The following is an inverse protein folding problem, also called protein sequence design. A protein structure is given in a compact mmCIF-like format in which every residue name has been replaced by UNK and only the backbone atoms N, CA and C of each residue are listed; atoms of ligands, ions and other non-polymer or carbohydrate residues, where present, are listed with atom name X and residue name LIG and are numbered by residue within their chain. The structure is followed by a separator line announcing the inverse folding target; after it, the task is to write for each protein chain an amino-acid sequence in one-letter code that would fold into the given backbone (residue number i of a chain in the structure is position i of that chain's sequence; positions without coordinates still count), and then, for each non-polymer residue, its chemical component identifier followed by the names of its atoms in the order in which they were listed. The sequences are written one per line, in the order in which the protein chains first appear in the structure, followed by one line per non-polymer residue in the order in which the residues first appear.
data_IF_074397375674
#
_entry.id   IF_074397375674
#
_cell.length_a   1.000
_cell.length_b   1.000
_cell.length_c   1.000
_cell.angle_alpha   90.00
_cell.angle_beta   90.00
_cell.angle_gamma   90.00
#
_symmetry.space_group_name_H-M   'P 1'
#
loop_
_entity.id
_entity.type
_entity.pdbx_description
1 polymer ?
#
# COMPACT_ATOMS: atom_id res chain seq x y z
N UNK A 1 -8.93 11.26 -22.66
CA UNK A 1 -8.00 10.08 -21.55
C UNK A 1 -8.60 10.50 -20.07
N UNK A 2 -8.84 9.78 -19.95
CA UNK A 2 -9.51 9.49 -18.09
C UNK A 2 -8.15 10.09 -17.53
N UNK A 3 -8.36 10.95 -16.75
CA UNK A 3 -6.81 11.55 -15.75
C UNK A 3 -6.66 10.28 -14.83
N UNK A 4 -5.19 10.03 -14.74
CA UNK A 4 -4.66 9.40 -13.54
C UNK A 4 -4.84 10.15 -12.56
N UNK A 5 -5.77 9.38 -11.62
CA UNK A 5 -5.85 9.80 -10.23
C UNK A 5 -4.98 9.45 -9.19
N UNK A 6 -4.24 9.86 -8.02
CA UNK A 6 -3.88 8.96 -6.90
C UNK A 6 -5.09 8.64 -6.13
N UNK A 7 -5.65 7.67 -6.35
CA UNK A 7 -6.89 6.96 -5.52
C UNK A 7 -6.77 6.80 -4.39
N UNK A 8 -5.48 6.91 -3.57
CA UNK A 8 -5.08 6.57 -2.13
C UNK A 8 -5.61 7.45 -1.39
N UNK A 9 -5.49 9.31 -2.12
CA UNK A 9 -5.88 10.26 -2.10
C UNK A 9 -7.47 10.93 -1.32
N UNK A 10 -8.19 10.07 -2.21
CA UNK A 10 -9.27 9.93 -2.00
C UNK A 10 -9.99 9.85 -0.34
N UNK A 11 -10.66 10.71 0.09
CA UNK A 11 -11.65 10.40 1.34
C UNK A 11 -11.98 9.07 1.94
N UNK A 12 -12.55 8.67 1.07
CA UNK A 12 -13.17 6.97 1.24
C UNK A 12 -11.98 6.05 1.56
N UNK A 13 -10.95 6.07 0.92
CA UNK A 13 -9.85 5.79 0.97
C UNK A 13 -9.49 5.51 2.24
N UNK A 14 -9.51 4.47 3.02
CA UNK A 14 -8.98 3.97 4.51
C UNK A 14 -7.68 2.80 4.43
N UNK A 15 -7.06 2.43 5.39
CA UNK A 15 -6.05 1.82 5.74
C UNK A 15 -5.53 0.78 6.97
N UNK A 16 -4.98 0.25 6.81
CA UNK A 16 -4.91 -0.92 7.69
C UNK A 16 -3.50 -1.29 7.56
N UNK A 17 -2.43 -1.77 8.73
CA UNK A 17 -1.18 -1.96 9.18
C UNK A 17 -1.85 -3.25 9.77
N UNK A 18 -0.45 -4.47 9.64
CA UNK A 18 -0.31 -5.78 10.39
C UNK A 18 -0.13 -5.50 11.89
N UNK A 19 0.93 -4.52 11.95
CA UNK A 19 1.59 -4.02 13.44
C UNK A 19 1.82 -2.00 13.54
N UNK A 20 1.87 -1.61 14.75
CA UNK A 20 2.92 -0.47 14.80
C UNK A 20 3.75 -0.30 15.72
N UNK A 21 5.01 0.34 15.55
CA UNK A 21 6.03 0.44 16.62
C UNK A 21 5.14 0.80 18.01
N UNK A 22 5.33 -0.30 19.15
CA UNK A 22 5.22 0.31 20.72
C UNK A 22 3.72 0.50 20.55
N UNK A 23 2.82 0.00 19.64
CA UNK A 23 1.47 0.18 19.45
C UNK A 23 0.97 1.55 19.60
N UNK A 24 2.06 2.36 19.24
CA UNK A 24 1.57 4.11 18.97
C UNK A 24 0.99 4.41 17.61
N UNK A 25 -0.29 4.26 17.42
CA UNK A 25 -0.81 4.72 16.59
C UNK A 25 -0.96 6.25 16.28
N UNK A 26 -0.71 6.95 17.69
CA UNK A 26 -0.75 8.70 16.84
C UNK A 26 0.38 8.74 16.21
N UNK A 27 1.62 7.96 16.60
CA UNK A 27 3.15 8.58 15.57
C UNK A 27 3.66 7.59 14.89
N UNK A 28 2.79 6.54 14.57
CA UNK A 28 3.41 5.78 13.48
C UNK A 28 2.25 4.86 13.10
N UNK A 29 0.74 5.31 12.83
CA UNK A 29 -0.58 4.91 12.83
C UNK A 29 -0.48 4.08 10.87
N UNK A 30 -0.79 3.20 10.94
CA UNK A 30 -1.27 3.35 9.11
C UNK A 30 -2.11 4.21 8.20
N UNK A 31 -2.19 5.15 8.66
CA UNK A 31 -3.01 6.27 8.17
C UNK A 31 -2.17 7.50 7.80
N UNK A 32 -0.74 7.64 8.14
CA UNK A 32 0.24 8.20 8.14
C UNK A 32 0.77 8.00 6.86
N UNK A 33 0.85 6.66 6.14
CA UNK A 33 1.43 6.45 4.76
C UNK A 33 0.49 6.52 3.92
N UNK A 34 -0.88 7.29 4.00
CA UNK A 34 -1.84 7.62 3.40
C UNK A 34 -1.52 9.47 3.20
N UNK A 35 -0.80 10.02 4.16
CA UNK A 35 -0.48 11.39 4.54
C UNK A 35 0.32 12.26 3.08
N UNK A 36 -0.16 13.26 2.34
CA UNK A 36 1.00 13.89 2.39
C UNK A 36 2.08 14.88 2.88
N UNK A 37 1.84 14.78 4.05
CA UNK A 37 2.59 15.06 5.20
C UNK A 37 3.97 13.82 5.30
N UNK A 38 5.59 14.43 4.52
CA UNK A 38 6.30 13.60 4.64
C UNK A 38 7.69 13.11 5.99
N UNK A 39 6.90 14.43 6.94
CA UNK A 39 7.12 14.21 8.35
C UNK A 39 6.47 12.79 9.35
N UNK A 40 5.55 12.53 8.70
CA UNK A 40 4.67 11.12 9.33
C UNK A 40 4.84 10.11 8.75
N UNK A 41 5.21 8.93 9.17
CA UNK A 41 5.14 7.63 8.95
C UNK A 41 4.64 6.61 9.60
N UNK A 42 4.10 5.44 8.51
CA UNK A 42 3.82 4.14 9.24
C UNK A 42 5.40 3.34 9.75
N UNK A 43 5.28 3.15 10.75
CA UNK A 43 6.39 2.26 11.51
C UNK A 43 5.82 1.04 11.80
N UNK A 44 6.20 -0.51 11.15
CA UNK A 44 6.01 -1.43 11.86
C UNK A 44 6.59 -1.80 13.40
N UNK A 45 5.53 -2.67 14.06
CA UNK A 45 6.72 -3.74 14.96
C UNK A 45 7.61 -4.65 14.22
N UNK A 46 8.74 -4.85 15.42
CA UNK A 46 9.97 -6.02 15.01
C UNK A 46 9.16 -6.99 14.53
N UNK A 47 10.00 -7.88 13.35
CA UNK A 47 8.99 -8.93 12.91
C UNK A 47 8.22 -9.50 11.32
N UNK A 48 8.51 -10.33 10.86
CA UNK A 48 7.89 -10.43 9.35
C UNK A 48 7.26 -11.49 9.51
N UNK A 49 5.93 -12.08 8.50
CA UNK A 49 5.76 -10.61 7.52
C UNK A 49 5.20 -9.75 8.24
N UNK A 50 5.39 -8.70 7.63
CA UNK A 50 4.62 -7.12 7.81
C UNK A 50 3.81 -7.05 6.56
N UNK A 51 2.77 -6.64 6.84
CA UNK A 51 1.71 -5.93 5.92
C UNK A 51 0.83 -4.49 6.22
N UNK A 52 0.62 -4.50 4.89
CA UNK A 52 -0.58 -2.95 4.86
C UNK A 52 -1.33 -2.95 3.95
N UNK A 53 -2.61 -2.61 3.96
CA UNK A 53 -3.91 -3.10 3.08
C UNK A 53 -4.38 -1.44 2.99
N UNK A 54 -4.61 -1.24 1.75
CA UNK A 54 -5.55 0.71 1.17
C UNK A 54 -7.08 -0.18 0.56
N UNK A 55 -8.03 0.19 1.59
CA UNK A 55 -9.11 -0.31 0.95
C UNK A 55 -9.76 1.00 0.38
N UNK A 56 -10.10 0.70 -0.85
CA UNK A 56 -10.66 2.08 -1.76
C UNK A 56 -11.92 2.11 -1.59
N UNK A 57 -12.49 0.89 -1.36
CA UNK A 57 -14.49 1.08 -1.11
C UNK A 57 -15.11 1.47 -2.21
N UNK A 58 -14.67 1.42 -3.40
CA UNK A 58 -15.13 1.80 -4.45
C UNK A 58 -14.41 0.94 -5.58
N UNK A 59 -14.96 0.38 -6.61
CA UNK A 59 -14.37 -0.27 -7.86
C UNK A 59 -13.18 0.85 -8.62
N UNK A 60 -12.39 0.27 -8.57
CA UNK A 60 -11.03 0.94 -9.49
C UNK A 60 -10.29 0.06 -10.31
N UNK A 61 -9.76 0.47 -10.93
CA UNK A 61 -8.90 0.03 -11.88
C UNK A 61 -7.27 0.74 -11.74
N UNK A 62 -6.65 0.05 -11.02
CA UNK A 62 -5.08 0.32 -10.77
C UNK A 62 -3.78 0.16 -11.69
N UNK A 63 -3.23 1.37 -12.05
CA UNK A 63 -2.64 1.67 -13.16
C UNK A 63 -0.61 1.36 -12.32
N UNK A 64 -0.87 1.92 -11.70
CA UNK A 64 0.87 1.75 -10.86
C UNK A 64 0.60 1.46 -8.77
N UNK A 65 1.33 1.29 -8.34
CA UNK A 65 1.80 1.62 -6.77
C UNK A 65 2.68 2.14 -6.86
N UNK A 66 2.96 3.03 -5.71
CA UNK A 66 3.82 3.86 -5.78
C UNK A 66 4.10 3.74 -3.88
N UNK A 67 5.51 3.29 -4.01
CA UNK A 67 5.65 3.48 -2.11
C UNK A 67 7.65 4.10 -1.95
N UNK A 68 7.39 4.90 -0.83
CA UNK A 68 8.17 5.16 -0.46
C UNK A 68 8.41 4.81 1.00
N UNK A 69 9.66 4.16 1.18
CA UNK A 69 10.26 3.36 1.84
C UNK A 69 11.05 4.90 3.06
N UNK A 70 11.69 4.28 4.48
CA UNK A 70 12.92 4.47 4.86
C UNK A 70 13.51 3.83 4.43
N UNK A 71 15.01 4.31 3.94
CA UNK A 71 16.08 3.58 3.76
C UNK A 71 16.68 2.66 5.13
N UNK A 72 17.36 1.53 4.82
CA UNK A 72 17.20 0.57 5.52
C UNK A 72 16.00 -0.36 6.14
N UNK A 73 14.98 0.09 5.66
CA UNK A 73 13.72 -0.29 6.44
C UNK A 73 12.65 -1.13 5.28
N UNK A 74 13.20 -1.66 4.42
CA UNK A 74 12.63 -1.39 2.93
C UNK A 74 12.04 -3.05 3.23
N UNK A 75 11.02 -2.94 2.94
CA UNK A 75 9.90 -4.27 2.55
C UNK A 75 10.30 -4.84 1.31
N UNK A 76 10.85 -6.50 1.43
CA UNK A 76 11.03 -7.06 0.65
C UNK A 76 10.31 -8.59 0.23
N UNK A 77 10.82 -8.99 -0.96
CA UNK A 77 9.73 -10.05 -1.10
C UNK A 77 8.66 -9.79 -1.60
N UNK A 78 7.91 -8.57 -2.22
CA UNK A 78 6.30 -8.14 -1.89
C UNK A 78 5.72 -9.17 -2.59
N UNK A 79 4.01 -9.69 -1.69
CA UNK A 79 3.77 -10.25 -2.63
C UNK A 79 1.80 -9.24 -2.34
N UNK A 80 1.83 -8.84 -3.42
CA UNK A 80 0.69 -8.40 -4.09
C UNK A 80 -0.85 -9.13 -4.00
N UNK A 81 -1.84 -8.38 -2.71
CA UNK A 81 -3.01 -9.21 -3.12
C UNK A 81 -4.09 -8.46 -3.28
N UNK A 82 -4.89 -8.37 -3.63
CA UNK A 82 -6.22 -7.78 -4.14
C UNK A 82 -7.78 -8.31 -3.65
N UNK A 83 -8.39 -7.51 -3.22
CA UNK A 83 -10.44 -7.79 -3.23
C UNK A 83 -11.17 -7.37 -4.28
N UNK A 84 -11.53 -8.12 -5.57
CA UNK A 84 -12.16 -7.41 -6.42
C UNK A 84 -13.69 -6.76 -5.77
N UNK A 85 -14.37 -6.19 -6.75
CA UNK A 85 -15.16 -5.25 -6.71
C UNK A 85 -16.49 -6.60 -6.85
N UNK A 86 -17.41 -6.51 -5.63
CA UNK A 86 -18.23 -7.35 -6.37
C UNK A 86 -17.77 -8.90 -5.82
N UNK A 87 -16.64 -9.45 -5.64
CA UNK A 87 -16.16 -10.25 -5.31
C UNK A 87 -16.28 -11.44 -4.46
N UNK A 88 -17.44 -11.22 -3.58
CA UNK A 88 -17.67 -12.01 -2.19
C UNK A 88 -16.55 -11.47 -1.12
N UNK A 89 -15.83 -10.66 -1.62
CA UNK A 89 -14.75 -9.97 -0.58
C UNK A 89 -13.48 -10.69 0.14
N UNK A 90 -13.13 -12.36 -0.59
CA UNK A 90 -11.61 -12.83 -0.33
C UNK A 90 -10.60 -12.07 -0.76
N UNK A 91 -9.56 -12.04 -0.05
CA UNK A 91 -8.35 -11.93 -1.33
C UNK A 91 -7.58 -12.74 -1.64
N UNK A 92 -7.22 -12.46 -3.40
CA UNK A 92 -6.94 -12.68 -4.21
C UNK A 92 -5.67 -12.38 -4.49
N UNK A 93 -4.22 -13.34 -3.89
CA UNK A 93 -2.54 -13.13 -5.00
C UNK A 93 -2.89 -12.72 -6.39
N UNK A 94 -2.02 -11.52 -6.05
CA UNK A 94 -1.70 -11.11 -8.08
C UNK A 94 -0.05 -11.35 -8.45
N UNK A 95 -0.24 -11.60 -9.79
CA UNK A 95 1.29 -11.68 -10.21
C UNK A 95 1.94 -9.91 -10.75
N UNK A 96 1.91 -9.51 -9.60
CA UNK A 96 2.74 -7.84 -9.18
C UNK A 96 4.40 -7.91 -9.00
N UNK A 97 5.02 -7.28 -9.68
CA UNK A 97 6.12 -7.29 -9.49
C UNK A 97 6.53 -5.58 -8.45
N UNK A 98 6.94 -5.91 -7.13
CA UNK A 98 6.85 -5.07 -6.33
C UNK A 98 8.48 -5.39 -5.91
N UNK A 99 9.72 -4.62 -6.53
CA UNK A 99 11.21 -4.79 -6.13
C UNK A 99 11.62 -3.56 -5.67
N UNK A 100 11.43 -3.13 -4.56
CA UNK A 100 11.90 -2.14 -4.51
C UNK A 100 13.49 -1.59 -3.71
N UNK A 101 14.27 -1.02 -4.55
CA UNK A 101 15.51 -0.68 -3.49
C UNK A 101 15.84 -0.14 -2.50
N UNK A 102 16.67 -0.09 -1.90
CA UNK A 102 16.83 0.59 -0.39
C UNK A 102 17.26 2.21 -0.63
N UNK A 103 16.22 2.47 -0.50
CA UNK A 103 16.40 4.31 -0.85
C UNK A 103 15.21 4.77 -0.08
N UNK A 104 14.85 6.05 -0.54
CA UNK A 104 14.39 6.95 0.24
C UNK A 104 13.66 8.01 -0.71
N UNK A 105 13.44 7.48 -2.28
CA UNK A 105 12.70 7.79 -2.98
C UNK A 105 10.89 7.37 -2.63
N UNK A 106 9.82 8.04 -3.17
CA UNK A 106 8.85 7.18 -4.36
C UNK A 106 9.30 6.62 -5.17
N UNK A 107 9.54 5.32 -4.95
CA UNK A 107 9.27 4.60 -5.99
C UNK A 107 8.05 3.96 -6.77
N UNK A 108 8.05 4.07 -7.96
CA UNK A 108 6.67 3.75 -9.07
C UNK A 108 6.95 2.22 -9.38
N UNK A 109 5.65 1.22 -9.33
CA UNK A 109 5.40 -0.05 -9.48
C UNK A 109 4.53 -0.32 -10.50
N UNK A 110 4.73 -0.04 -11.85
CA UNK A 110 3.78 -0.08 -12.90
C UNK A 110 2.58 -1.64 -12.89
N UNK A 111 1.27 -1.48 -13.10
CA UNK A 111 0.50 -3.24 -12.91
C UNK A 111 -0.48 -2.81 -13.69
N UNK A 112 -1.64 -3.71 -13.87
CA UNK A 112 -2.76 -3.80 -14.38
C UNK A 112 -3.92 -4.34 -13.24
N UNK A 113 -4.41 -3.70 -12.46
CA UNK A 113 -5.35 -4.87 -11.55
C UNK A 113 -6.79 -3.62 -12.26
N UNK A 114 -7.78 -4.97 -12.70
CA UNK A 114 -8.79 -4.45 -12.80
C UNK A 114 -10.05 -4.77 -11.79
N UNK A 115 -11.39 -4.19 -11.73
CA UNK A 115 -12.04 -3.94 -10.87
C UNK A 115 -12.15 -4.48 -9.32
N UNK A 116 -10.67 -3.80 -8.86
CA UNK A 116 -10.31 -4.02 -7.18
C UNK A 116 -10.79 -3.16 -6.53
N UNK A 117 -11.28 -3.53 -4.97
CA UNK A 117 -11.52 -2.37 -4.00
C UNK A 117 -10.97 -2.23 -2.85
N UNK A 118 -9.67 -3.42 -2.87
CA UNK A 118 -8.31 -2.96 -1.86
C UNK A 118 -7.27 -4.00 -2.51
N UNK A 119 -6.01 -3.36 -1.95
CA UNK A 119 -4.88 -3.74 -2.26
C UNK A 119 -4.25 -3.94 -1.06
N UNK A 120 -3.74 -5.13 -0.73
CA UNK A 120 -2.86 -4.98 0.49
C UNK A 120 -0.87 -5.47 -0.14
N UNK A 121 -0.25 -5.10 0.48
CA UNK A 121 1.63 -5.26 0.24
C UNK A 121 1.87 -6.44 1.33
N UNK A 122 2.25 -7.46 1.01
CA UNK A 122 2.66 -8.32 2.19
C UNK A 122 4.56 -8.20 2.08
N UNK A 123 5.37 -8.02 2.50
CA UNK A 123 6.77 -7.74 2.65
C UNK A 123 7.31 -8.90 3.36
N UNK A 124 7.61 -10.13 3.13
CA UNK A 124 8.04 -10.93 3.63
C UNK A 124 9.26 -11.02 4.14
N UNK A 125 10.10 -10.12 3.69
CA UNK A 125 11.43 -9.92 4.41
C UNK A 125 11.50 -8.22 4.77
N UNK A 126 12.92 -7.39 5.07
CA UNK A 126 12.94 -6.72 5.06
C UNK A 126 14.60 -5.67 4.91
N UNK A 127 14.79 -5.05 4.79
CA UNK A 127 16.55 -4.39 4.82
C UNK A 127 16.66 -4.33 6.07
N UNK A 128 15.80 -4.17 6.88
CA UNK A 128 15.96 -3.88 8.54
C UNK A 128 15.98 -5.40 9.57
N UNK A 129 17.27 -5.35 9.88
CA UNK A 129 17.65 -6.90 10.87
C UNK A 129 16.67 -7.19 11.81
N UNK A 130 15.73 -6.51 12.43
CA UNK A 130 14.62 -7.08 13.39
C UNK A 130 13.06 -7.29 12.20
N UNK A 131 13.19 -6.88 10.72
CA UNK A 131 12.04 -7.15 10.04
C UNK A 131 11.33 -6.08 10.10
N UNK A 132 11.69 -4.74 10.75
CA UNK A 132 10.38 -3.36 10.39
C UNK A 132 10.81 -2.72 9.03
N UNK A 133 9.71 -2.10 9.15
CA UNK A 133 8.76 -1.60 7.68
C UNK A 133 8.69 -0.38 8.03
N UNK A 134 9.22 0.34 7.41
CA UNK A 134 8.93 2.18 7.53
C UNK A 134 8.42 2.94 6.23
N UNK A 135 7.28 3.20 6.08
CA UNK A 135 6.51 3.96 4.87
C UNK A 135 6.26 5.13 5.34
N UNK A 136 6.56 6.20 4.45
CA UNK A 136 6.35 7.62 4.59
C UNK A 136 4.99 7.63 3.60
N UNK A 137 5.09 7.28 2.38
CA UNK A 137 3.66 7.22 1.71
C UNK A 137 3.87 6.05 0.70
N UNK A 138 2.49 5.70 0.59
CA UNK A 138 1.70 5.27 -0.11
C UNK A 138 0.87 5.17 -0.94
N UNK A 139 0.93 5.24 -2.34
CA UNK A 139 0.07 5.42 -3.56
C UNK A 139 -0.73 4.51 -4.32
N UNK A 140 -2.03 4.43 -4.48
CA UNK A 140 -2.48 3.81 -5.67
C UNK A 140 -2.54 4.34 -6.97
N UNK A 141 -2.45 4.41 -7.59
CA UNK A 141 -2.56 5.23 -8.99
C UNK A 141 -3.47 4.54 -9.53
N UNK A 142 -4.42 5.13 -10.46
CA UNK A 142 -5.45 4.29 -11.40
C UNK A 142 -6.71 5.83 -12.23
N UNK A 143 -7.78 4.95 -11.78
CA UNK A 143 -9.19 5.60 -12.54
C UNK A 143 -10.34 4.53 -11.63
N UNK A 144 -11.29 5.30 -11.36
CA UNK A 144 -12.43 4.47 -10.43
C UNK A 144 -13.53 4.25 -11.81
N UNK A 145 -13.91 3.17 -11.71
CA UNK A 145 -14.43 2.47 -12.47
C UNK A 145 -16.09 3.30 -12.56
N UNK A 146 -16.85 3.87 -13.52
CA UNK A 146 -18.04 3.86 -13.43
C UNK A 146 -18.72 3.16 -13.40
N UNK A 147 -19.60 2.68 -12.42
CA UNK A 147 -21.09 1.71 -12.75
C UNK A 147 -21.80 2.56 -13.51
N UNK A 148 -21.75 1.77 -14.73
CA UNK A 148 -22.83 2.31 -15.49
C UNK A 148 -23.96 2.60 -14.73
N UNK A 149 -24.99 3.52 -14.74
CA UNK A 149 -26.52 3.74 -14.81
C UNK A 149 -27.05 3.14 -15.59
#
# INVERSE_FOLDING_TARGET
MAAMLVLSDDPRTTCRASSTLDRNKQLYGAANMLSTDLSSCWNSAQGIPQQVQVLLHRAVDVSALCVMFQGGFVGQDVQVHVRKAGGGGGWEQVDVVVDPEDANDLQEFPCKLTQVEAVALTFQRSTDFYGRVVIYRLEVHGVEVETGN
#
